data_IF_280864037391
#
_entry.id   IF_280864037391
#
_cell.length_a   1.000
_cell.length_b   1.000
_cell.length_c   1.000
_cell.angle_alpha   90.00
_cell.angle_beta   90.00
_cell.angle_gamma   90.00
#
_symmetry.space_group_name_H-M   'P 1'
#
loop_
_entity.id
_entity.type
_entity.pdbx_description
1 polymer ?
#
# COMPACT_ATOMS: atom_id res chain seq x y z
N UNK A 1 13.35 -11.52 -12.57
CA UNK A 1 12.65 -10.97 -11.21
C UNK A 1 11.45 -10.49 -11.33
N UNK A 2 10.73 -10.71 -10.83
CA UNK A 2 9.25 -9.79 -10.97
C UNK A 2 8.88 -8.99 -9.55
N UNK A 3 8.42 -8.10 -10.09
CA UNK A 3 8.19 -6.81 -8.44
C UNK A 3 6.69 -6.33 -8.86
N UNK A 4 6.06 -6.23 -8.09
CA UNK A 4 4.69 -5.23 -8.19
C UNK A 4 5.23 -3.65 -7.74
N UNK A 5 4.63 -3.02 -8.22
CA UNK A 5 4.40 -1.12 -7.94
C UNK A 5 3.22 -0.85 -7.38
N UNK A 6 2.94 -0.12 -6.27
CA UNK A 6 1.95 0.14 -5.86
C UNK A 6 1.47 2.16 -5.82
N UNK A 7 0.84 2.51 -5.54
CA UNK A 7 0.58 3.88 -5.47
C UNK A 7 -1.05 3.77 -4.85
N UNK A 8 -0.91 4.63 -4.01
CA UNK A 8 -2.63 5.30 -3.70
C UNK A 8 -2.77 6.68 -4.04
N UNK A 9 -4.15 6.32 -4.68
CA UNK A 9 -4.71 6.66 -5.52
C UNK A 9 -6.05 7.42 -4.89
N UNK A 10 -6.55 8.57 -5.63
CA UNK A 10 -8.02 8.46 -5.02
C UNK A 10 -7.90 9.85 -3.92
N UNK A 11 -6.88 10.39 -3.47
CA UNK A 11 -6.50 11.12 -2.47
C UNK A 11 -6.39 12.61 -2.98
N UNK A 12 -6.68 12.94 -3.86
CA UNK A 12 -6.88 14.48 -4.42
C UNK A 12 -5.60 15.01 -4.71
N UNK A 13 -4.94 13.71 -5.36
CA UNK A 13 -3.56 14.18 -5.94
C UNK A 13 -3.80 14.42 -7.31
N UNK A 14 -2.96 15.24 -8.08
CA UNK A 14 -3.68 15.47 -9.59
C UNK A 14 -2.55 14.80 -10.40
N UNK A 15 -1.82 14.02 -10.16
CA UNK A 15 -0.84 13.11 -10.34
C UNK A 15 -1.46 11.70 -10.93
N UNK A 16 -2.59 11.46 -10.16
CA UNK A 16 -3.07 10.17 -10.11
C UNK A 16 -3.32 9.38 -11.53
N UNK A 17 -3.20 9.85 -12.63
CA UNK A 17 -4.07 9.64 -13.99
C UNK A 17 -2.06 9.34 -14.86
N UNK A 18 -1.00 9.97 -14.23
CA UNK A 18 -0.25 9.77 -14.47
C UNK A 18 0.57 8.31 -14.07
N UNK A 19 0.36 8.54 -12.52
CA UNK A 19 0.86 7.52 -12.11
C UNK A 19 0.38 5.81 -12.28
N UNK A 20 -1.21 5.90 -12.68
CA UNK A 20 -1.33 4.79 -13.11
C UNK A 20 -1.05 4.38 -14.59
N UNK A 21 -0.40 5.19 -15.08
CA UNK A 21 0.69 4.74 -16.39
C UNK A 21 2.30 4.18 -16.08
N UNK A 22 2.72 3.95 -14.81
CA UNK A 22 3.53 3.92 -14.23
C UNK A 22 3.60 2.64 -13.06
N UNK A 23 2.41 2.21 -12.29
CA UNK A 23 2.33 1.28 -11.36
C UNK A 23 1.74 0.29 -12.00
N UNK A 24 2.14 -1.32 -11.18
CA UNK A 24 1.21 -2.16 -11.59
C UNK A 24 -0.31 -2.45 -10.62
N UNK A 25 -0.06 -2.00 -9.62
CA UNK A 25 -1.43 -1.76 -8.66
C UNK A 25 -1.76 -0.82 -8.25
N UNK A 26 -3.01 -0.35 -7.50
CA UNK A 26 -3.68 1.12 -7.25
C UNK A 26 -4.54 0.76 -5.97
N UNK A 27 -3.85 1.14 -5.03
CA UNK A 27 -4.90 1.76 -3.75
C UNK A 27 -5.77 3.01 -3.97
N UNK A 28 -6.83 2.31 -4.00
CA UNK A 28 -8.01 3.27 -3.81
C UNK A 28 -8.77 3.86 -3.01
N UNK A 29 -8.89 4.92 -2.22
CA UNK A 29 -9.55 5.83 -1.29
C UNK A 29 -10.83 5.26 -1.33
N UNK A 30 -11.26 4.79 -0.08
CA UNK A 30 -12.45 4.37 -0.19
C UNK A 30 -13.70 4.95 0.94
N UNK A 31 -13.33 6.81 0.83
CA UNK A 31 -14.09 7.62 1.47
C UNK A 31 -14.02 8.25 2.87
N UNK A 32 -13.33 7.09 3.43
CA UNK A 32 -13.06 7.44 5.15
C UNK A 32 -11.78 8.36 5.13
N UNK A 33 -10.67 8.77 4.51
CA UNK A 33 -9.50 9.53 5.00
C UNK A 33 -9.46 10.44 3.73
N UNK A 34 -9.57 10.08 2.61
CA UNK A 34 -9.68 10.71 1.04
C UNK A 34 -11.02 10.16 -0.03
N UNK A 35 -11.08 11.30 -0.69
CA UNK A 35 -12.13 10.80 -2.02
C UNK A 35 -13.61 10.55 -1.08
N UNK A 36 -14.47 9.80 -2.39
CA UNK A 36 -15.98 9.85 -2.61
C UNK A 36 -16.17 8.63 -3.82
N UNK A 37 -17.16 8.45 -3.69
CA UNK A 37 -17.84 7.69 -4.84
C UNK A 37 -17.50 7.98 -6.24
N UNK A 38 -17.68 9.09 -6.44
CA UNK A 38 -17.46 9.64 -8.06
C UNK A 38 -15.70 9.83 -8.24
N UNK A 39 -15.38 9.87 -7.21
CA UNK A 39 -13.52 9.52 -7.47
C UNK A 39 -13.32 8.11 -7.49
N UNK A 40 -13.80 7.35 -6.84
CA UNK A 40 -13.55 5.49 -6.76
C UNK A 40 -14.05 5.41 -8.08
N UNK A 41 -14.75 5.93 -8.48
CA UNK A 41 -16.03 5.50 -9.92
C UNK A 41 -14.32 5.97 -10.71
N UNK A 42 -14.35 7.18 -11.05
CA UNK A 42 -12.98 7.87 -11.59
C UNK A 42 -11.73 6.87 -11.99
N UNK A 43 -11.21 6.81 -10.68
CA UNK A 43 -9.84 5.92 -10.30
C UNK A 43 -10.27 4.44 -11.06
N UNK A 44 -11.11 3.74 -10.45
CA UNK A 44 -11.06 2.58 -11.31
C UNK A 44 -11.52 2.60 -12.80
N UNK A 45 -12.16 3.18 -13.23
CA UNK A 45 -12.18 3.09 -14.87
C UNK A 45 -10.29 3.70 -15.15
N UNK A 46 -10.07 4.43 -14.59
CA UNK A 46 -8.57 4.55 -15.39
C UNK A 46 -7.50 3.52 -15.11
N UNK A 47 -8.21 2.83 -13.91
CA UNK A 47 -7.37 1.61 -13.84
C UNK A 47 -7.32 0.49 -14.73
N UNK A 48 -8.98 0.40 -14.93
CA UNK A 48 -9.36 -0.22 -15.78
C UNK A 48 -8.35 -0.43 -17.19
N UNK A 49 -8.58 0.63 -17.69
CA UNK A 49 -7.98 1.60 -19.17
C UNK A 49 -6.40 1.62 -19.18
N UNK A 50 -6.51 1.07 -18.32
CA UNK A 50 -4.03 1.03 -17.96
C UNK A 50 -3.96 -0.49 -18.07
N UNK A 51 -5.06 -0.77 -17.03
CA UNK A 51 -4.59 -2.83 -17.30
C UNK A 51 -3.58 -2.62 -15.58
N UNK A 52 -3.95 -1.74 -14.48
CA UNK A 52 -3.64 -1.66 -13.61
C UNK A 52 -4.53 -2.73 -12.64
N UNK A 53 -3.57 -3.42 -11.43
CA UNK A 53 -4.85 -3.85 -10.68
C UNK A 53 -5.39 -3.35 -9.67
N UNK A 54 -6.95 -3.25 -9.53
CA UNK A 54 -7.46 -2.53 -8.78
C UNK A 54 -7.54 -2.81 -7.08
N UNK A 55 -7.26 -2.25 -5.87
CA UNK A 55 -7.29 -2.80 -4.90
C UNK A 55 -7.86 -1.62 -4.25
N UNK A 56 -8.57 -2.00 -2.67
CA UNK A 56 -9.26 -1.23 -1.67
C UNK A 56 -7.87 -0.58 -0.77
N UNK A 57 -8.14 0.79 -0.11
CA UNK A 57 -7.34 1.41 0.66
C UNK A 57 -8.41 2.11 1.68
N UNK A 58 -8.73 1.24 2.89
CA UNK A 58 -9.36 1.31 3.37
C UNK A 58 -8.37 2.14 4.82
N UNK A 59 -9.37 2.75 6.12
CA UNK A 59 -8.88 3.93 6.56
C UNK A 59 -9.36 3.86 7.77
N UNK A 60 -8.99 4.46 9.36
CA UNK A 60 -9.82 4.70 10.21
C UNK A 60 -10.72 5.99 9.73
N UNK A 61 -11.91 6.25 10.10
CA UNK A 61 -12.80 7.35 10.28
C UNK A 61 -12.27 8.56 10.31
N UNK A 62 -10.92 9.23 9.89
CA UNK A 62 -10.30 10.00 10.73
C UNK A 62 -9.97 11.15 8.94
N UNK A 63 -10.97 11.78 8.60
CA UNK A 63 -10.73 12.29 7.15
C UNK A 63 -9.96 13.79 7.43
N UNK A 64 -10.08 14.45 8.62
CA UNK A 64 -9.43 15.48 9.03
C UNK A 64 -8.16 15.55 9.00
N UNK A 65 -7.67 14.59 9.35
CA UNK A 65 -6.31 14.10 9.73
C UNK A 65 -5.94 13.59 8.37
N UNK A 66 -6.73 12.93 7.45
CA UNK A 66 -6.13 12.27 6.41
C UNK A 66 -5.79 10.48 6.70
N UNK A 67 -6.66 10.03 7.52
CA UNK A 67 -6.61 8.71 8.37
C UNK A 67 -4.83 8.91 9.05
N UNK A 68 -4.62 9.96 9.60
CA UNK A 68 -2.86 9.74 9.80
C UNK A 68 -2.91 9.83 11.80
N UNK A 69 -4.04 9.74 12.28
CA UNK A 69 -4.23 9.65 13.95
C UNK A 69 -3.87 8.72 14.11
N UNK A 70 -3.78 7.97 15.38
CA UNK A 70 -3.90 6.81 16.13
C UNK A 70 -5.34 6.65 16.56
N UNK A 71 -5.84 5.90 16.28
CA UNK A 71 -6.96 5.62 16.54
C UNK A 71 -7.13 4.51 17.36
N UNK A 72 -8.22 3.86 18.87
CA UNK A 72 -8.43 2.75 19.46
C UNK A 72 -9.71 2.20 19.50
N UNK A 73 -9.92 1.82 18.49
CA UNK A 73 -11.79 1.06 18.18
C UNK A 73 -11.85 -0.33 18.61
N UNK A 74 -13.02 -0.66 19.20
CA UNK A 74 -13.28 -1.92 18.96
C UNK A 74 -12.92 -3.14 17.99
N UNK A 75 -12.58 -4.41 18.11
CA UNK A 75 -12.01 -4.91 16.69
C UNK A 75 -13.18 -5.18 15.86
N UNK A 76 -14.57 -4.89 16.82
CA UNK A 76 -15.73 -5.15 15.37
C UNK A 76 -16.05 -3.76 14.77
N UNK A 77 -15.75 -2.91 15.20
CA UNK A 77 -15.92 -1.79 14.89
C UNK A 77 -15.18 -1.93 13.62
N UNK A 78 -13.69 -2.05 13.63
CA UNK A 78 -12.93 -1.88 12.38
C UNK A 78 -13.02 -3.22 11.49
N UNK A 79 -13.71 -4.21 12.19
CA UNK A 79 -14.37 -5.46 10.84
C UNK A 79 -15.16 -4.39 9.85
N UNK A 80 -16.75 -3.99 10.80
CA UNK A 80 -17.48 -3.54 10.14
C UNK A 80 -16.80 -2.37 9.17
N UNK A 81 -16.08 -1.45 9.75
CA UNK A 81 -15.66 0.04 9.02
C UNK A 81 -14.61 -0.57 8.09
N UNK A 82 -13.73 -1.70 8.22
CA UNK A 82 -13.02 -2.02 6.84
C UNK A 82 -14.26 -2.70 5.85
N UNK A 83 -15.16 -3.78 6.08
CA UNK A 83 -15.79 -4.51 5.19
C UNK A 83 -16.60 -3.61 4.42
N UNK A 84 -17.04 -2.20 5.06
CA UNK A 84 -17.96 -1.54 4.80
C UNK A 84 -17.41 -0.99 3.27
N UNK A 85 -16.17 -0.42 3.58
CA UNK A 85 -15.37 0.26 2.16
C UNK A 85 -14.67 -0.87 1.44
N UNK A 86 -14.11 -1.71 1.95
CA UNK A 86 -13.87 -2.75 1.02
C UNK A 86 -15.18 -3.06 -0.09
N UNK A 87 -16.30 -3.31 0.16
CA UNK A 87 -17.77 -3.28 0.18
C UNK A 87 -18.25 -2.40 -1.18
N UNK A 88 -17.58 -1.32 -0.71
CA UNK A 88 -17.90 -0.27 -2.01
C UNK A 88 -17.04 -0.34 -2.92
N UNK A 89 -15.77 -0.65 -2.77
CA UNK A 89 -14.82 -0.45 -3.80
C UNK A 89 -15.36 -1.68 -4.47
N UNK A 90 -15.37 -2.81 -4.23
CA UNK A 90 -16.04 -4.32 -5.47
C UNK A 90 -16.95 -3.95 -5.76
N UNK A 91 -18.03 -3.49 -5.58
CA UNK A 91 -19.21 -2.69 -5.84
C UNK A 91 -19.14 -2.38 -7.56
N UNK A 92 -18.16 -1.29 -7.00
CA UNK A 92 -18.03 -0.06 -8.04
C UNK A 92 -16.98 -0.55 -8.60
N UNK A 93 -16.22 -1.76 -8.78
CA UNK A 93 -15.45 -2.17 -9.63
C UNK A 93 -16.25 -3.50 -10.56
N UNK A 94 -16.88 -3.73 -10.10
CA UNK A 94 -17.50 -4.98 -10.78
C UNK A 94 -18.43 -4.06 -11.81
N UNK A 95 -19.40 -3.31 -11.47
CA UNK A 95 -20.26 -2.34 -11.78
C UNK A 95 -19.61 -1.95 -13.18
N UNK A 96 -18.25 -1.43 -13.72
CA UNK A 96 -17.52 -0.83 -14.52
C UNK A 96 -16.70 -2.23 -15.55
N UNK A 97 -17.41 -3.53 -15.07
CA UNK A 97 -16.62 -4.57 -15.44
C UNK A 97 -15.36 -5.06 -14.96
N UNK A 98 -14.74 -4.73 -13.86
CA UNK A 98 -13.35 -4.54 -13.16
C UNK A 98 -13.59 -6.07 -12.18
N UNK A 99 -12.40 -6.47 -11.95
CA UNK A 99 -12.16 -6.85 -10.56
C UNK A 99 -11.54 -6.57 -9.65
N UNK A 100 -11.65 -5.97 -8.19
CA UNK A 100 -10.95 -6.05 -7.34
C UNK A 100 -9.79 -7.66 -6.86
N UNK A 101 -8.77 -7.18 -6.62
CA UNK A 101 -7.71 -8.19 -6.70
C UNK A 101 -7.04 -7.84 -5.18
N UNK A 102 -7.06 -6.74 -4.35
CA UNK A 102 -6.36 -6.76 -3.27
C UNK A 102 -6.83 -5.28 -2.09
N UNK A 103 -6.54 -5.65 -0.85
CA UNK A 103 -6.79 -4.70 -0.21
C UNK A 103 -5.06 -4.06 0.75
N UNK A 104 -5.19 -2.84 0.52
CA UNK A 104 -4.19 -2.12 1.31
C UNK A 104 -4.91 -1.59 2.31
N UNK A 105 -4.74 -1.56 3.47
CA UNK A 105 -4.76 -0.47 4.94
C UNK A 105 -4.28 0.58 4.59
N UNK A 106 -4.47 2.14 4.84
CA UNK A 106 -4.15 3.47 5.05
C UNK A 106 -3.43 3.78 6.43
N UNK A 107 -2.92 4.54 5.87
CA UNK A 107 -1.91 5.58 7.37
C UNK A 107 -2.28 4.42 8.49
N UNK A 108 -2.40 5.29 9.75
CA UNK A 108 -2.66 4.52 10.81
C UNK A 108 -2.99 3.49 11.38
N UNK A 109 -4.50 3.20 10.52
CA UNK A 109 -4.63 1.64 10.51
C UNK A 109 -3.50 0.95 9.95
N UNK A 110 -2.81 0.90 8.79
CA UNK A 110 -1.80 0.28 8.80
C UNK A 110 -0.74 0.18 9.25
N UNK A 111 -0.13 0.95 9.93
CA UNK A 111 0.66 1.64 11.07
C UNK A 111 0.60 0.49 11.98
N UNK A 112 -0.50 1.09 12.92
CA UNK A 112 -1.03 -0.04 13.71
C UNK A 112 -1.45 -1.53 13.92
N UNK A 113 -1.88 -1.64 12.58
CA UNK A 113 -1.94 -2.91 12.51
C UNK A 113 -0.93 -4.06 11.96
N UNK A 114 0.44 -3.07 11.56
CA UNK A 114 1.54 -3.70 11.96
C UNK A 114 2.47 -4.37 12.97
N UNK A 115 1.43 -3.85 14.07
CA UNK A 115 2.32 -4.42 15.45
C UNK A 115 1.28 -4.88 16.32
N UNK A 116 0.01 -4.62 16.19
CA UNK A 116 -1.36 -5.17 16.98
C UNK A 116 -1.99 -6.27 16.36
N UNK A 117 -2.03 -7.29 17.03
CA UNK A 117 -2.50 -8.61 16.55
C UNK A 117 -4.05 -8.40 16.18
N UNK A 118 -4.34 -7.98 17.28
CA UNK A 118 -6.02 -7.68 17.30
C UNK A 118 -6.72 -6.88 15.97
N UNK A 119 -6.01 -5.39 16.14
CA UNK A 119 -6.39 -5.31 15.31
C UNK A 119 -6.31 -5.66 13.67
N UNK A 120 -5.10 -6.64 13.25
CA UNK A 120 -4.22 -6.76 11.88
C UNK A 120 -5.46 -8.32 12.13
N UNK A 121 -5.94 -8.87 12.97
CA UNK A 121 -7.05 -10.22 12.68
C UNK A 121 -8.10 -9.79 12.43
N UNK A 122 -8.88 -8.33 12.97
CA UNK A 122 -10.36 -7.63 12.85
C UNK A 122 -10.31 -7.53 11.14
N UNK A 123 -8.76 -6.78 10.55
CA UNK A 123 -9.07 -6.43 9.00
C UNK A 123 -8.51 -7.42 8.29
N UNK A 124 -7.80 -8.64 8.28
CA UNK A 124 -7.96 -10.12 8.15
C UNK A 124 -9.27 -10.73 7.70
N UNK A 125 -9.65 -10.46 9.07
CA UNK A 125 -11.41 -10.99 9.10
C UNK A 125 -12.61 -10.38 7.67
N UNK A 126 -11.88 -8.63 7.56
CA UNK A 126 -12.88 -8.53 6.79
C UNK A 126 -12.32 -8.49 5.19
N UNK A 127 -11.32 -8.77 5.30
CA UNK A 127 -11.14 -9.35 3.90
C UNK A 127 -11.23 -10.34 3.83
N UNK A 128 -11.07 -11.61 4.52
CA UNK A 128 -11.69 -12.96 3.97
C UNK A 128 -13.28 -12.66 3.70
N UNK A 129 -14.06 -12.23 4.89
CA UNK A 129 -15.17 -12.24 4.54
C UNK A 129 -15.82 -11.45 3.58
N UNK A 130 -15.53 -10.41 3.00
CA UNK A 130 -15.53 -9.74 1.50
C UNK A 130 -15.18 -10.58 0.29
N UNK A 131 -13.99 -11.54 0.30
CA UNK A 131 -13.84 -12.65 -0.70
C UNK A 131 -12.38 -12.95 -0.48
N UNK A 132 -12.36 -14.22 0.09
CA UNK A 132 -10.93 -15.18 0.42
C UNK A 132 -10.33 -15.23 -0.68
N UNK A 133 -10.54 -14.51 -2.01
CA UNK A 133 -9.55 -14.82 -3.09
C UNK A 133 -8.75 -13.46 -3.05
N UNK A 134 -8.72 -12.36 -2.37
CA UNK A 134 -8.29 -11.15 -2.62
C UNK A 134 -6.81 -11.28 -1.60
N UNK A 135 -5.47 -10.61 -1.73
CA UNK A 135 -4.83 -10.37 -1.63
C UNK A 135 -4.50 -9.66 -0.34
N UNK A 136 -4.11 -9.58 0.89
CA UNK A 136 -4.30 -8.39 1.73
C UNK A 136 -2.58 -7.95 1.57
N UNK A 137 -2.43 -6.67 1.38
CA UNK A 137 -1.21 -6.09 1.38
C UNK A 137 -1.06 -5.56 2.71
N UNK A 138 0.54 -5.42 3.11
CA UNK A 138 0.81 -5.22 4.21
C UNK A 138 2.50 -5.18 4.65
N UNK A 139 3.03 -4.11 5.61
CA UNK A 139 4.23 -4.38 5.89
C UNK A 139 5.21 -5.18 5.75
N UNK A 140 6.35 -5.77 4.96
CA UNK A 140 6.82 -6.90 5.21
C UNK A 140 7.82 -6.99 6.77
N UNK A 141 6.86 -8.43 7.33
CA UNK A 141 7.09 -8.84 8.71
C UNK A 141 5.95 -8.55 9.54
N UNK A 142 4.75 -7.97 9.19
CA UNK A 142 3.96 -7.31 10.14
C UNK A 142 2.71 -8.36 10.64
N UNK A 143 1.99 -8.13 11.80
CA UNK A 143 1.10 -8.63 12.28
C UNK A 143 -0.13 -8.49 11.39
N UNK A 144 0.00 -7.65 9.94
CA UNK A 144 -0.95 -7.87 9.66
C UNK A 144 -1.14 -8.99 8.34
N UNK A 145 0.40 -9.15 7.96
CA UNK A 145 1.15 -10.38 7.15
C UNK A 145 0.77 -11.76 7.70
N UNK A 146 0.99 -11.57 8.85
CA UNK A 146 0.67 -13.38 9.84
C UNK A 146 -0.93 -12.95 10.32
N UNK A 147 -1.60 -12.22 10.16
CA UNK A 147 -2.94 -11.95 10.36
C UNK A 147 -3.66 -12.73 8.92
N UNK A 148 -2.79 -12.48 7.86
CA UNK A 148 -3.97 -12.64 6.95
C UNK A 148 -3.23 -14.27 6.33
N UNK A 149 -2.27 -14.55 6.61
CA UNK A 149 -1.97 -16.33 6.59
C UNK A 149 -2.53 -16.84 7.74
N UNK A 150 -3.28 -16.61 8.52
CA UNK A 150 -4.32 -17.61 9.57
C UNK A 150 -5.31 -17.48 8.93
N UNK A 151 -5.78 -16.87 8.33
CA UNK A 151 -7.49 -17.08 7.68
C UNK A 151 -7.25 -17.23 6.43
N UNK A 152 -5.99 -18.05 5.81
CA UNK A 152 -5.44 -18.67 4.79
C UNK A 152 -5.56 -17.62 2.86
N UNK A 153 -5.86 -16.36 3.31
CA UNK A 153 -5.13 -15.44 2.59
C UNK A 153 -3.94 -15.46 1.69
N UNK A 154 -3.73 -14.93 0.62
CA UNK A 154 -2.77 -14.48 -0.17
C UNK A 154 -2.25 -13.32 0.37
N UNK A 155 -1.25 -13.11 0.72
CA UNK A 155 -0.66 -11.75 1.17
C UNK A 155 0.55 -11.61 0.35
N UNK A 156 0.76 -9.92 -0.13
CA UNK A 156 1.36 -9.70 -0.49
C UNK A 156 2.64 -8.48 0.64
N UNK A 157 4.12 -8.82 0.61
CA UNK A 157 4.63 -7.99 1.67
C UNK A 157 5.33 -7.13 1.20
N UNK A 158 4.85 -5.60 1.51
CA UNK A 158 4.87 -4.26 0.96
C UNK A 158 6.35 -3.86 1.89
N UNK A 159 7.12 -3.06 0.80
CA UNK A 159 8.46 -2.07 1.10
C UNK A 159 8.05 -0.76 0.66
N UNK A 160 8.95 -0.19 1.19
CA UNK A 160 8.61 1.70 0.43
C UNK A 160 10.24 2.09 0.25
N UNK A 161 10.02 2.85 -0.88
CA UNK A 161 11.31 3.48 -1.41
C UNK A 161 11.67 4.19 -0.53
N UNK A 162 10.86 5.37 -0.46
CA UNK A 162 11.37 6.71 -0.13
C UNK A 162 11.42 6.97 1.67
N UNK A 163 11.11 5.68 2.42
CA UNK A 163 10.81 5.61 4.41
C UNK A 163 11.96 5.32 4.93
N UNK A 164 12.62 5.43 6.16
CA UNK A 164 12.79 5.07 6.88
C UNK A 164 12.93 3.88 7.54
N UNK A 165 13.76 2.86 7.64
CA UNK A 165 13.25 1.91 8.27
C UNK A 165 14.35 1.72 10.03
N UNK A 166 13.65 0.86 11.16
CA UNK A 166 14.48 0.88 12.46
C UNK A 166 15.10 -0.63 12.16
N UNK A 167 15.97 -1.26 12.71
CA UNK A 167 16.65 -2.42 12.69
C UNK A 167 15.77 -3.53 12.95
N UNK A 168 14.60 -3.05 13.15
CA UNK A 168 14.10 -4.37 13.27
C UNK A 168 12.94 -4.65 12.08
N UNK A 169 13.06 -3.77 10.92
CA UNK A 169 12.80 -3.87 9.69
C UNK A 169 11.46 -2.99 9.73
N UNK A 170 10.98 -2.65 10.68
CA UNK A 170 9.39 -1.36 11.20
C UNK A 170 9.62 -0.16 10.38
N UNK A 171 8.95 0.57 9.97
CA UNK A 171 9.32 2.03 9.77
C UNK A 171 9.34 2.92 10.30
N UNK A 172 10.44 4.26 10.33
CA UNK A 172 10.56 4.99 11.44
C UNK A 172 9.47 6.05 11.71
N UNK A 173 8.50 6.15 12.65
CA UNK A 173 7.82 7.12 12.65
C UNK A 173 7.72 8.35 11.84
N UNK A 174 6.84 8.97 10.97
CA UNK A 174 6.74 10.03 10.30
C UNK A 174 6.77 11.08 11.75
N UNK A 175 6.83 11.24 12.46
CA UNK A 175 7.84 12.67 13.33
C UNK A 175 8.89 12.33 13.79
N UNK A 176 9.59 11.58 13.28
CA UNK A 176 11.35 11.15 13.93
C UNK A 176 12.07 11.64 12.75
N UNK A 177 13.02 12.32 12.73
CA UNK A 177 14.06 12.27 12.34
C UNK A 177 14.63 10.94 11.11
N UNK A 178 14.88 10.91 9.74
CA UNK A 178 15.23 10.06 9.03
C UNK A 178 14.00 9.26 9.03
N UNK A 179 12.27 9.56 8.58
CA UNK A 179 11.43 8.78 8.29
C UNK A 179 11.11 8.80 7.14
N UNK A 180 11.85 9.97 6.29
CA UNK A 180 11.47 10.09 4.87
C UNK A 180 13.16 10.19 4.47
N UNK A 181 12.93 9.58 2.91
CA UNK A 181 14.30 9.43 2.46
C UNK A 181 13.84 10.63 0.87
N UNK A 182 14.54 11.92 1.12
CA UNK A 182 14.21 13.08 0.47
C UNK A 182 15.14 13.09 -0.83
N UNK A 183 16.23 12.64 -0.97
CA UNK A 183 17.38 11.87 -2.10
C UNK A 183 16.97 10.33 -3.07
N UNK A 184 16.79 11.16 -4.15
CA UNK A 184 16.18 9.82 -4.98
C UNK A 184 17.07 9.04 -5.26
N UNK A 185 18.70 9.05 -5.13
CA UNK A 185 19.75 8.23 -5.28
C UNK A 185 19.66 7.37 -4.26
N UNK A 186 19.51 7.87 -3.52
CA UNK A 186 19.18 6.57 -2.37
C UNK A 186 18.10 5.93 -1.80
N UNK A 187 16.46 6.65 -2.14
CA UNK A 187 15.41 6.07 -2.69
C UNK A 187 16.02 4.80 -3.22
N UNK A 188 16.60 5.40 -4.21
CA UNK A 188 16.75 3.77 -5.76
C UNK A 188 17.61 3.21 -4.97
N UNK A 189 18.57 3.27 -4.48
CA UNK A 189 19.80 2.67 -4.05
C UNK A 189 18.89 1.36 -2.99
N UNK A 190 18.09 2.03 -1.89
CA UNK A 190 17.29 1.46 -1.45
C UNK A 190 16.75 0.32 -1.59
N UNK A 191 15.62 0.85 -2.85
CA UNK A 191 14.68 0.22 -3.18
C UNK A 191 15.12 -1.39 -3.97
N UNK A 192 16.67 -0.75 -4.49
CA UNK A 192 17.41 -1.83 -5.23
C UNK A 192 18.07 -3.53 -4.15
N UNK A 193 18.16 -2.69 -3.34
CA UNK A 193 18.48 -3.62 -2.01
C UNK A 193 17.84 -4.19 -1.79
N UNK A 194 16.71 -3.90 -1.30
CA UNK A 194 15.21 -4.49 -1.06
C UNK A 194 14.77 -5.55 -2.03
N UNK A 195 14.36 -5.29 -3.03
CA UNK A 195 14.31 -5.73 -4.22
C UNK A 195 14.81 -7.24 -4.67
N UNK A 196 16.48 -7.39 -4.69
CA UNK A 196 18.00 -7.97 -5.21
C UNK A 196 18.05 -8.96 -4.01
N UNK A 197 18.44 -8.27 -2.71
CA UNK A 197 18.65 -9.13 -1.69
C UNK A 197 18.31 -8.59 -0.46
N UNK A 198 16.87 -8.38 -0.74
CA UNK A 198 15.91 -9.07 0.63
C UNK A 198 16.44 -8.35 1.99
N UNK A 199 16.96 -7.00 1.57
CA UNK A 199 17.13 -6.23 3.03
C UNK A 199 17.30 -4.64 2.91
N UNK A 200 17.46 -4.05 3.94
CA UNK A 200 17.30 -2.75 4.08
C UNK A 200 18.08 -2.48 5.13
N UNK A 201 18.85 -0.61 5.07
CA UNK A 201 19.57 -0.32 6.00
C UNK A 201 18.98 0.60 6.93
N UNK A 202 18.99 0.58 8.37
CA UNK A 202 18.17 1.04 9.16
C UNK A 202 19.18 2.24 9.52
N UNK A 203 18.05 3.24 10.43
CA UNK A 203 18.67 4.32 10.52
C UNK A 203 19.54 4.41 11.44
N UNK A 204 20.10 3.66 12.22
CA UNK A 204 21.24 3.14 12.95
C UNK A 204 22.59 2.24 12.42
N UNK A 205 22.28 2.17 10.95
CA UNK A 205 23.35 1.32 10.32
C UNK A 205 22.99 0.42 10.05
N UNK A 206 22.37 -0.91 10.76
CA UNK A 206 22.08 -2.26 10.67
C UNK A 206 21.38 -2.25 10.03
N UNK A 207 21.90 -3.75 8.89
CA UNK A 207 20.73 -4.48 8.26
C UNK A 207 19.94 -4.84 8.68
N UNK A 208 18.59 -4.62 8.42
CA UNK A 208 17.09 -5.64 8.33
C UNK A 208 16.41 -6.47 6.99
N UNK A 209 16.30 -7.52 7.85
CA UNK A 209 15.80 -8.54 6.73
C UNK A 209 14.60 -8.27 6.13
N UNK A 210 13.97 -7.96 4.77
CA UNK A 210 12.55 -7.80 4.26
C UNK A 210 12.43 -8.73 3.40
N UNK A 211 11.04 -8.79 2.98
CA UNK A 211 10.71 -9.40 1.78
C UNK A 211 10.23 -8.57 1.05
N UNK A 212 10.61 -8.38 0.28
CA UNK A 212 9.88 -7.51 -0.87
C UNK A 212 9.18 -8.09 -2.19
N UNK A 213 7.73 -8.24 -1.75
CA UNK A 213 7.04 -8.58 -3.12
C UNK A 213 6.07 -7.44 -3.62
N UNK A 214 6.03 -5.82 -3.09
CA UNK A 214 5.25 -4.91 -3.40
C UNK A 214 5.82 -3.75 -3.37
N UNK A 215 6.29 -2.82 -3.76
CA UNK A 215 6.96 -1.75 -3.56
C UNK A 215 5.99 -0.54 -3.49
N UNK A 216 6.25 0.41 -2.94
CA UNK A 216 5.02 1.71 -2.70
C UNK A 216 5.47 2.60 -3.13
N UNK A 217 5.20 3.55 -3.67
CA UNK A 217 5.60 4.31 -4.50
C UNK A 217 4.45 6.18 -3.62
N UNK A 218 4.94 6.66 -2.91
CA UNK A 218 4.15 7.65 -2.95
C UNK A 218 4.20 9.18 -3.88
N UNK A 219 2.97 9.61 -4.23
CA UNK A 219 1.98 10.33 -5.17
C UNK A 219 2.06 11.87 -4.77
N UNK A 220 2.81 12.34 -4.28
CA UNK A 220 2.83 14.00 -3.93
C UNK A 220 3.61 14.58 -4.85
N UNK A 221 3.61 15.03 -6.02
CA UNK A 221 4.10 16.18 -7.01
C UNK A 221 4.63 15.62 -8.26
N UNK A 222 5.07 16.56 -8.75
CA UNK A 222 6.33 15.91 -9.96
C UNK A 222 7.82 15.28 -9.33
N UNK A 223 7.93 15.40 -8.37
CA UNK A 223 8.66 14.66 -7.96
C UNK A 223 9.04 12.91 -7.91
N UNK A 224 7.29 12.81 -7.61
CA UNK A 224 7.26 11.44 -7.44
C UNK A 224 7.10 10.91 -8.43
N UNK A 225 6.82 11.42 -9.72
CA UNK A 225 6.47 10.60 -10.89
C UNK A 225 7.67 10.76 -11.57
N UNK A 226 8.46 11.96 -11.49
CA UNK A 226 9.86 11.79 -12.06
C UNK A 226 10.64 10.34 -10.80
N UNK A 227 10.53 10.22 -10.36
CA UNK A 227 10.98 9.07 -8.89
C UNK A 227 10.51 8.02 -9.72
N UNK A 228 9.22 7.76 -10.14
CA UNK A 228 8.48 6.73 -10.69
C UNK A 228 8.79 6.18 -11.90
N UNK A 229 8.82 6.70 -12.77
CA UNK A 229 9.36 6.99 -14.41
C UNK A 229 11.17 6.42 -14.00
N UNK A 230 11.64 6.61 -13.31
CA UNK A 230 13.25 6.64 -12.71
C UNK A 230 13.19 5.00 -12.32
N UNK A 231 12.85 4.69 -11.50
CA UNK A 231 12.57 3.33 -10.94
C UNK A 231 11.89 2.35 -11.80
N UNK A 232 11.34 3.04 -12.82
CA UNK A 232 11.02 1.58 -13.51
C UNK A 232 11.69 1.60 -15.18
N UNK A 233 12.25 2.84 -15.30
CA UNK A 233 13.46 2.29 -15.95
C UNK A 233 14.95 1.22 -15.80
N UNK A 234 15.33 1.99 -14.13
CA UNK A 234 16.28 1.53 -13.40
C UNK A 234 15.98 -0.19 -13.21
N UNK A 235 14.36 -0.64 -13.16
CA UNK A 235 14.01 -2.22 -13.06
C UNK A 235 13.96 -2.99 -14.42
N UNK A 236 13.72 -2.43 -15.54
CA UNK A 236 13.99 -2.72 -16.99
C UNK A 236 15.48 -2.68 -17.42
N UNK A 237 16.52 -1.89 -17.13
CA UNK A 237 18.01 -2.21 -16.85
C UNK A 237 18.38 -3.46 -16.14
N UNK A 238 17.35 -3.92 -15.30
CA UNK A 238 18.46 -4.75 -14.44
C UNK A 238 17.39 -5.79 -14.74
N UNK A 239 16.80 -6.37 -15.49
CA UNK A 239 15.84 -7.32 -16.25
C UNK A 239 14.61 -7.66 -15.24
N UNK A 240 14.39 -6.24 -14.05
CA UNK A 240 13.28 -6.87 -13.76
C UNK A 240 11.71 -6.48 -13.87
N UNK A 241 10.85 -7.22 -14.47
CA UNK A 241 9.91 -6.88 -14.66
C UNK A 241 8.80 -6.26 -13.39
N UNK A 242 8.21 -5.17 -13.77
CA UNK A 242 7.03 -4.33 -13.11
C UNK A 242 6.06 -5.63 -13.54
N UNK A 243 5.25 -6.10 -12.30
CA UNK A 243 3.87 -6.89 -12.59
C UNK A 243 3.24 -6.94 -11.32
N UNK A 244 2.06 -6.85 -11.11
CA UNK A 244 0.85 -7.41 -10.14
C UNK A 244 0.91 -8.86 -9.51
#
# INVERSE_FOLDING_TARGET
MKIDLNADLGEGCASDAELLTLVSSANIACGFHAGDAQIMQACVREAIKNGVAIGAHPSFPDRENFGRSAMQLPPETVYAQTLYQIGALAAIARAQGGVMRHVKPHGMLYNQAAKEAQLADAIARAVYACDPALILVGLAGSELIRAGKQYGLTTREEVFADRGYQADGSLVPRSQPGALIENEEQALAQTLEMVQHGRVKSITGEWATVTAQTVCLHGDGEHALAFARRLRSTFAEKEIVVAA
#
